data_IF_573454942966
#
_entry.id   IF_573454942966
#
_cell.length_a   1.000
_cell.length_b   1.000
_cell.length_c   1.000
_cell.angle_alpha   90.00
_cell.angle_beta   90.00
_cell.angle_gamma   90.00
#
_symmetry.space_group_name_H-M   'P 1'
#
loop_
_entity.id
_entity.type
_entity.pdbx_description
1 polymer ?
#
# COMPACT_ATOMS: atom_id res chain seq x y z
N UNK A 1 13.41 -25.96 -53.62
CA UNK A 1 14.29 -24.95 -52.61
C UNK A 1 13.26 -24.59 -51.55
N UNK A 2 13.13 -25.24 -50.50
CA UNK A 2 12.57 -24.79 -49.42
C UNK A 2 13.39 -23.98 -48.23
N UNK A 3 13.17 -23.02 -47.95
CA UNK A 3 13.68 -22.26 -47.04
C UNK A 3 13.03 -21.69 -46.26
N UNK A 4 13.39 -22.09 -44.63
CA UNK A 4 12.47 -22.69 -43.62
C UNK A 4 12.57 -21.26 -43.10
N UNK A 5 11.18 -20.84 -42.56
CA UNK A 5 11.24 -19.60 -41.56
C UNK A 5 11.25 -20.46 -40.03
N UNK A 6 12.41 -19.63 -39.59
CA UNK A 6 12.69 -19.87 -38.43
C UNK A 6 11.68 -18.49 -36.87
N UNK A 7 10.76 -19.18 -36.96
CA UNK A 7 10.36 -18.72 -35.20
C UNK A 7 10.88 -18.73 -34.61
N UNK A 8 11.72 -17.34 -33.70
CA UNK A 8 11.90 -17.93 -32.38
C UNK A 8 11.19 -17.66 -31.43
N UNK A 9 10.36 -19.27 -30.93
CA UNK A 9 9.56 -19.29 -29.74
C UNK A 9 9.73 -18.37 -28.46
N UNK A 10 9.68 -16.61 -27.95
CA UNK A 10 9.50 -16.57 -27.23
C UNK A 10 9.13 -17.41 -26.22
N UNK A 11 10.26 -18.08 -25.23
CA UNK A 11 9.43 -18.43 -23.71
C UNK A 11 8.46 -17.65 -23.07
N UNK A 12 7.09 -17.90 -22.92
CA UNK A 12 5.98 -17.42 -22.31
C UNK A 12 6.80 -17.17 -20.82
N UNK A 13 7.56 -16.18 -20.06
CA UNK A 13 7.68 -16.76 -19.10
C UNK A 13 6.41 -16.22 -18.10
N UNK A 14 5.68 -17.16 -17.60
CA UNK A 14 4.38 -17.34 -16.74
C UNK A 14 5.03 -15.94 -15.50
N UNK A 15 3.76 -14.80 -15.77
CA UNK A 15 3.78 -13.99 -14.72
C UNK A 15 3.99 -14.23 -13.26
N UNK A 16 3.62 -15.30 -12.65
CA UNK A 16 3.59 -15.60 -11.28
C UNK A 16 5.48 -16.48 -11.41
N UNK A 17 5.97 -16.78 -12.30
CA UNK A 17 7.13 -17.71 -12.16
C UNK A 17 8.05 -16.54 -12.02
N UNK A 18 8.80 -15.03 -12.59
CA UNK A 18 9.13 -13.62 -12.70
C UNK A 18 8.69 -13.06 -11.07
N UNK A 19 7.67 -13.33 -10.14
CA UNK A 19 7.74 -12.64 -8.89
C UNK A 19 8.05 -13.62 -7.57
N UNK A 20 8.07 -15.21 -8.22
CA UNK A 20 8.57 -16.16 -7.25
C UNK A 20 10.23 -15.86 -7.05
N UNK A 21 11.00 -15.40 -7.90
CA UNK A 21 12.03 -15.71 -7.73
C UNK A 21 12.42 -14.25 -6.76
N UNK A 22 11.67 -13.35 -7.35
CA UNK A 22 12.23 -11.92 -6.55
C UNK A 22 11.32 -11.71 -5.07
N UNK A 23 10.26 -12.49 -4.68
CA UNK A 23 10.17 -12.87 -3.21
C UNK A 23 9.85 -14.13 -3.59
N UNK A 24 11.13 -14.69 -3.02
CA UNK A 24 11.64 -16.10 -2.71
C UNK A 24 10.47 -16.36 -1.21
N UNK A 25 9.81 -17.38 -1.02
CA UNK A 25 8.75 -17.80 0.09
C UNK A 25 7.69 -17.34 0.43
N UNK A 26 7.35 -16.23 -0.12
CA UNK A 26 6.42 -15.38 0.15
C UNK A 26 4.70 -15.96 -0.32
N UNK A 27 4.87 -16.41 -1.49
CA UNK A 27 3.56 -17.31 -2.03
C UNK A 27 3.10 -18.13 -1.10
N UNK A 28 4.38 -19.14 -0.49
CA UNK A 28 3.97 -20.14 0.53
C UNK A 28 3.57 -19.73 1.70
N UNK A 29 3.89 -18.33 2.09
CA UNK A 29 3.82 -17.94 3.38
C UNK A 29 2.61 -17.52 3.45
N UNK A 30 2.13 -16.58 2.45
CA UNK A 30 1.29 -16.19 2.51
C UNK A 30 -0.48 -17.35 1.95
N UNK A 31 -0.02 -18.01 1.54
CA UNK A 31 -0.53 -19.35 1.67
C UNK A 31 -1.16 -20.19 3.16
N UNK A 32 -0.16 -20.25 3.65
CA UNK A 32 0.32 -20.86 5.12
C UNK A 32 -0.88 -19.50 6.35
N UNK A 33 -0.76 -18.31 6.02
CA UNK A 33 -1.51 -17.35 6.41
C UNK A 33 -3.10 -17.50 6.40
N UNK A 34 -3.18 -18.03 5.16
CA UNK A 34 -4.85 -17.81 4.31
C UNK A 34 -5.49 -19.19 4.77
N UNK A 35 -4.41 -20.02 5.22
CA UNK A 35 -5.11 -21.50 5.50
C UNK A 35 -5.28 -21.48 7.02
N UNK A 36 -4.60 -20.77 8.10
CA UNK A 36 -5.25 -20.29 9.50
C UNK A 36 -7.13 -20.39 9.90
N UNK A 37 -7.42 -20.75 10.23
CA UNK A 37 -9.00 -20.60 11.07
C UNK A 37 -9.15 -19.17 10.92
N UNK A 38 -8.35 -18.63 11.91
CA UNK A 38 -8.79 -17.44 12.43
C UNK A 38 -8.56 -16.45 11.53
N UNK A 39 -7.68 -16.65 10.69
CA UNK A 39 -7.28 -15.44 9.77
C UNK A 39 -8.34 -14.52 8.67
N UNK A 40 -9.42 -14.97 8.28
CA UNK A 40 -10.52 -14.58 8.05
C UNK A 40 -11.06 -13.25 8.99
N UNK A 41 -11.12 -13.79 10.38
CA UNK A 41 -10.98 -12.43 10.99
C UNK A 41 -9.80 -11.57 11.51
N UNK A 42 -8.51 -12.32 11.58
CA UNK A 42 -7.66 -11.09 11.79
C UNK A 42 -7.63 -10.64 10.49
N UNK A 43 -7.72 -10.59 9.33
CA UNK A 43 -7.59 -9.84 8.12
C UNK A 43 -8.80 -8.67 7.81
N UNK A 44 -10.59 -9.21 8.77
CA UNK A 44 -11.16 -7.93 8.94
C UNK A 44 -10.59 -6.89 9.93
N UNK A 45 -10.19 -7.94 10.87
CA UNK A 45 -9.87 -6.32 11.76
C UNK A 45 -8.61 -5.02 11.41
N UNK A 46 -7.73 -5.99 10.70
CA UNK A 46 -6.88 -5.42 10.20
C UNK A 46 -7.55 -4.14 9.39
N UNK A 47 -8.02 -4.65 8.07
CA UNK A 47 -8.81 -3.65 7.13
C UNK A 47 -9.59 -2.77 8.10
N UNK A 48 -10.91 -2.89 9.06
CA UNK A 48 -11.03 -2.63 9.90
C UNK A 48 -10.21 -0.94 10.71
N UNK A 49 -9.24 -1.49 11.61
CA UNK A 49 -8.16 -0.69 11.80
C UNK A 49 -7.47 0.31 10.46
N UNK A 50 -7.58 -0.18 9.91
CA UNK A 50 -6.25 0.24 8.60
C UNK A 50 -7.44 1.89 8.24
N UNK A 51 -8.97 1.46 8.06
CA UNK A 51 -9.86 2.28 6.79
C UNK A 51 -10.36 3.38 7.91
N UNK A 52 -10.27 2.83 9.85
CA UNK A 52 -10.36 3.88 11.00
C UNK A 52 -9.49 4.49 11.16
N UNK A 53 -8.25 4.52 10.91
CA UNK A 53 -6.98 5.12 11.11
C UNK A 53 -6.78 6.51 9.57
N UNK A 54 -7.96 6.20 8.92
CA UNK A 54 -7.82 6.72 7.55
C UNK A 54 -9.28 8.30 7.76
N UNK A 55 -10.25 7.55 8.70
CA UNK A 55 -11.41 8.26 8.90
C UNK A 55 -11.41 9.31 9.52
N UNK A 56 -11.32 10.76 8.69
CA UNK A 56 -11.98 11.72 9.90
C UNK A 56 -9.87 12.43 9.92
N UNK A 57 -8.95 11.89 9.39
CA UNK A 57 -8.11 12.39 8.95
C UNK A 57 -7.51 12.92 7.56
N UNK A 58 -7.74 13.60 7.86
CA UNK A 58 -7.71 14.98 6.41
C UNK A 58 -6.07 14.90 5.68
N UNK A 59 -5.55 14.49 6.30
CA UNK A 59 -4.03 14.69 5.81
C UNK A 59 -3.75 12.93 5.57
N UNK A 60 -3.73 11.71 5.94
CA UNK A 60 -3.96 10.89 5.39
C UNK A 60 -5.07 10.11 4.43
N UNK A 61 -6.40 10.72 4.47
CA UNK A 61 -7.19 10.90 3.69
C UNK A 61 -6.82 11.47 2.33
N UNK A 62 -6.11 12.13 2.03
CA UNK A 62 -5.53 12.80 1.19
C UNK A 62 -3.90 13.01 0.30
N UNK A 63 -2.95 12.25 1.01
CA UNK A 63 -2.19 12.25 1.12
C UNK A 63 -1.43 10.57 0.88
N UNK A 64 -2.52 9.76 1.01
CA UNK A 64 -2.07 8.23 1.32
C UNK A 64 -3.23 7.36 0.33
N UNK A 65 -4.24 7.72 -0.24
CA UNK A 65 -5.35 7.21 -0.27
C UNK A 65 -5.59 6.55 -1.96
N UNK A 66 -4.64 6.17 -2.81
CA UNK A 66 -4.42 5.42 -3.61
C UNK A 66 -2.90 4.91 -3.97
N UNK A 67 -2.59 3.87 -4.49
CA UNK A 67 -1.37 3.00 -4.70
C UNK A 67 -0.55 4.46 -4.84
N UNK A 68 -0.67 5.18 -6.14
CA UNK A 68 0.63 6.25 -6.42
C UNK A 68 0.58 6.70 -5.39
N UNK A 69 0.14 7.24 -4.32
CA UNK A 69 0.29 7.98 -3.07
C UNK A 69 1.31 7.29 -2.14
N UNK A 70 0.41 6.45 -2.26
CA UNK A 70 1.16 5.35 -1.12
C UNK A 70 2.77 5.06 -1.53
N UNK A 71 2.69 4.69 -2.80
CA UNK A 71 4.38 4.34 -3.19
C UNK A 71 5.29 5.32 -3.28
N UNK A 72 4.31 6.77 -3.63
CA UNK A 72 5.45 8.05 -4.03
C UNK A 72 5.61 8.06 -2.51
N UNK A 73 5.35 7.92 -1.31
CA UNK A 73 5.37 8.27 -0.10
C UNK A 73 6.42 7.73 0.16
N UNK A 74 6.57 6.16 0.10
CA UNK A 74 7.72 5.41 0.17
C UNK A 74 9.16 5.94 -0.30
N UNK A 75 8.70 6.85 -1.61
CA UNK A 75 10.33 6.94 -2.43
C UNK A 75 10.75 8.00 -2.00
N UNK A 76 9.78 8.83 -1.07
CA UNK A 76 10.23 10.06 -0.48
C UNK A 76 10.87 9.77 0.99
N UNK A 77 10.13 8.70 1.72
CA UNK A 77 10.96 8.11 2.91
C UNK A 77 12.66 7.19 2.66
N UNK A 78 12.57 6.72 1.27
CA UNK A 78 13.40 6.14 1.04
C UNK A 78 14.67 6.77 0.47
N UNK A 79 14.38 7.85 -0.58
CA UNK A 79 15.64 9.13 -0.98
C UNK A 79 15.75 9.93 0.91
N UNK A 80 14.81 10.21 1.28
CA UNK A 80 15.15 10.89 2.61
C UNK A 80 16.60 10.23 3.85
N UNK A 81 16.00 8.74 3.94
CA UNK A 81 17.20 7.97 4.26
C UNK A 81 18.05 7.72 4.03
N UNK A 82 18.92 8.58 2.54
CA UNK A 82 20.18 7.99 2.29
C UNK A 82 21.30 9.07 2.85
N UNK A 83 22.51 8.86 2.79
CA UNK A 83 23.59 9.43 3.70
C UNK A 83 23.28 10.59 2.91
N UNK A 84 24.44 11.65 3.84
CA UNK A 84 24.36 13.28 3.45
C UNK A 84 24.88 13.31 1.97
N UNK A 85 25.56 12.50 1.50
CA UNK A 85 26.52 12.80 0.77
C UNK A 85 25.83 12.10 -1.11
N UNK A 86 24.56 11.69 -0.33
CA UNK A 86 24.19 10.76 -1.51
C UNK A 86 23.39 12.16 -2.42
N UNK A 87 22.21 11.99 -3.75
CA UNK A 87 21.41 12.62 -4.48
C UNK A 87 20.35 13.05 -3.36
N UNK A 88 20.16 12.38 -2.67
CA UNK A 88 18.47 12.40 -1.66
C UNK A 88 17.07 12.89 -2.56
N UNK A 89 16.59 13.06 -1.71
CA UNK A 89 15.52 13.35 -2.18
C UNK A 89 15.25 14.82 -3.04
N UNK A 90 15.10 14.99 -3.63
CA UNK A 90 14.37 15.73 -4.88
C UNK A 90 13.61 16.10 -5.92
N UNK A 91 12.83 17.31 -6.49
CA UNK A 91 11.96 17.14 -7.67
C UNK A 91 11.82 16.53 -8.49
N UNK A 92 13.34 16.93 -8.95
CA UNK A 92 13.41 15.90 -9.85
C UNK A 92 13.62 14.82 -10.28
N UNK A 93 14.42 14.21 -9.18
CA UNK A 93 14.32 12.61 -9.14
C UNK A 93 13.45 11.70 -8.28
N UNK A 94 12.32 12.59 -7.86
CA UNK A 94 11.17 11.92 -7.42
C UNK A 94 10.12 11.71 -8.72
N UNK A 95 10.36 12.69 -9.37
CA UNK A 95 9.66 12.51 -10.35
C UNK A 95 10.08 11.14 -12.05
N UNK A 96 11.38 11.29 -11.77
CA UNK A 96 12.05 10.55 -12.92
C UNK A 96 11.58 8.81 -12.28
N UNK A 97 11.92 8.83 -10.89
CA UNK A 97 11.50 7.55 -10.30
C UNK A 97 10.19 7.07 -10.25
N UNK A 98 9.10 7.91 -9.84
CA UNK A 98 7.81 7.88 -10.40
C UNK A 98 7.16 7.39 -11.54
N UNK A 99 7.74 8.08 -12.54
CA UNK A 99 7.51 7.35 -14.08
C UNK A 99 8.21 6.48 -14.66
N UNK A 100 9.30 6.23 -14.13
CA UNK A 100 9.89 5.03 -14.43
C UNK A 100 9.20 3.72 -13.55
N UNK A 101 8.14 4.07 -12.71
CA UNK A 101 7.32 2.69 -12.04
C UNK A 101 6.43 3.07 -12.27
N UNK A 102 5.65 3.95 -13.11
CA UNK A 102 3.96 4.11 -13.64
C UNK A 102 3.28 4.44 -12.30
N UNK A 103 3.82 5.22 -11.49
CA UNK A 103 2.82 5.42 -10.34
C UNK A 103 2.25 6.75 -11.11
N UNK A 104 2.74 7.74 -11.38
CA UNK A 104 2.19 9.03 -11.60
C UNK A 104 2.42 9.82 -12.72
N UNK A 105 2.06 10.92 -13.10
CA UNK A 105 3.14 11.84 -14.56
C UNK A 105 3.54 12.73 -13.25
N UNK A 106 4.88 13.58 -14.39
CA UNK A 106 5.61 14.14 -13.54
C UNK A 106 4.72 15.67 -12.78
N UNK A 107 3.57 15.76 -13.31
CA UNK A 107 2.87 17.07 -12.73
C UNK A 107 2.07 16.49 -11.45
N UNK A 108 1.72 15.34 -11.57
CA UNK A 108 0.83 14.95 -10.37
C UNK A 108 2.00 14.94 -9.34
N UNK A 109 3.02 14.49 -9.80
CA UNK A 109 4.06 14.61 -8.21
C UNK A 109 4.55 16.10 -7.90
N UNK A 110 4.08 17.14 -9.14
CA UNK A 110 4.35 18.38 -8.76
C UNK A 110 3.36 18.46 -7.52
N UNK A 111 2.08 18.29 -7.70
CA UNK A 111 1.57 18.93 -6.98
C UNK A 111 1.30 18.56 -5.13
N UNK A 112 1.64 17.14 -5.55
CA UNK A 112 2.19 15.96 -4.34
C UNK A 112 3.06 16.34 -3.51
N UNK A 113 4.20 17.47 -3.69
CA UNK A 113 5.26 17.70 -3.24
C UNK A 113 5.06 19.18 -2.59
N UNK A 114 4.01 19.85 -3.64
CA UNK A 114 3.57 21.22 -3.89
C UNK A 114 2.94 21.22 -2.03
N UNK A 115 1.79 20.08 -2.16
CA UNK A 115 0.71 19.65 -1.43
C UNK A 115 1.69 19.29 0.33
N UNK A 116 2.83 18.64 0.21
CA UNK A 116 3.58 18.23 0.96
C UNK A 116 4.51 19.64 1.85
N UNK A 117 4.84 20.33 1.13
CA UNK A 117 5.15 21.68 1.55
C UNK A 117 4.21 22.39 2.17
N UNK A 118 3.41 22.73 1.74
CA UNK A 118 2.46 23.60 2.53
C UNK A 118 1.80 23.18 3.69
N UNK A 119 1.60 21.74 3.59
CA UNK A 119 1.16 21.02 5.06
C UNK A 119 2.42 20.73 5.78
N UNK A 120 4.09 20.99 5.85
CA UNK A 120 5.26 21.63 6.37
C UNK A 120 5.42 19.78 6.74
N UNK A 121 4.72 18.43 5.68
CA UNK A 121 5.61 17.63 5.46
C UNK A 121 7.01 16.97 5.10
N UNK A 122 7.51 18.48 4.64
CA UNK A 122 8.70 18.29 3.68
C UNK A 122 8.99 19.55 3.63
N UNK A 123 11.02 19.96 3.87
CA UNK A 123 11.37 21.07 4.12
C UNK A 123 12.77 20.93 3.23
N UNK A 124 13.22 22.15 2.94
CA UNK A 124 14.08 22.01 2.52
C UNK A 124 15.50 21.28 3.04
N UNK A 125 16.29 20.64 2.61
CA UNK A 125 17.48 19.97 3.38
C UNK A 125 18.10 21.18 4.08
N UNK A 126 19.15 20.96 4.98
CA UNK A 126 20.36 22.36 5.34
C UNK A 126 21.42 22.02 5.07
N UNK A 127 21.14 21.91 3.21
CA UNK A 127 22.90 21.77 2.45
C UNK A 127 23.41 23.57 2.00
N UNK A 128 24.62 23.25 2.63
CA UNK A 128 25.29 24.34 1.96
C UNK A 128 25.92 24.85 0.86
N UNK A 129 25.78 24.12 -0.34
CA UNK A 129 25.88 24.19 -1.44
C UNK A 129 23.95 24.23 -1.97
N UNK A 130 23.44 25.57 -2.40
CA UNK A 130 22.62 25.42 -2.33
C UNK A 130 21.74 25.27 -4.16
N UNK A 131 22.78 24.91 -4.78
CA UNK A 131 22.56 24.16 -6.00
C UNK A 131 21.88 22.98 -5.99
N UNK A 132 22.15 22.05 -5.20
CA UNK A 132 21.08 21.11 -4.61
C UNK A 132 19.50 21.73 -3.73
N UNK A 133 18.68 21.42 -4.52
CA UNK A 133 17.41 21.85 -3.55
C UNK A 133 16.77 20.81 -3.56
N UNK A 134 17.89 20.06 -2.63
CA UNK A 134 17.47 18.49 -1.77
C UNK A 134 15.96 18.94 -0.92
N UNK A 135 15.29 17.95 -0.34
CA UNK A 135 14.33 18.03 0.43
C UNK A 135 14.73 17.04 1.92
N UNK A 136 14.03 17.14 2.73
CA UNK A 136 14.21 16.49 3.70
C UNK A 136 12.34 16.17 4.06
N UNK A 137 12.16 14.79 4.96
CA UNK A 137 11.01 14.36 5.67
C UNK A 137 11.08 14.97 7.01
N UNK A 138 10.10 15.89 7.11
CA UNK A 138 10.24 16.23 8.60
C UNK A 138 9.20 15.22 9.69
N UNK A 139 9.17 15.68 10.83
CA UNK A 139 8.78 14.67 11.87
C UNK A 139 7.13 14.21 11.86
N UNK A 140 6.28 15.52 11.53
CA UNK A 140 5.15 15.27 10.70
C UNK A 140 4.64 14.10 9.98
N UNK A 141 6.09 14.22 8.68
CA UNK A 141 5.20 12.48 7.95
C UNK A 141 5.89 11.33 8.44
N UNK A 142 6.83 11.99 9.08
CA UNK A 142 7.49 10.43 9.45
C UNK A 142 6.46 9.74 11.01
N UNK A 143 6.23 10.32 11.44
CA UNK A 143 4.85 10.36 12.46
C UNK A 143 4.13 9.35 11.70
N UNK A 144 3.11 10.19 11.07
CA UNK A 144 2.18 9.75 10.36
C UNK A 144 2.18 8.63 9.48
N UNK A 145 3.48 7.59 9.35
CA UNK A 145 4.09 6.63 8.58
C UNK A 145 4.60 5.74 9.47
N UNK A 146 5.42 6.22 10.82
CA UNK A 146 5.17 5.07 12.16
C UNK A 146 3.94 4.72 12.42
N UNK A 147 3.10 5.48 12.51
CA UNK A 147 1.66 5.01 12.77
C UNK A 147 1.10 4.27 11.99
N UNK A 148 1.00 4.44 10.74
CA UNK A 148 0.10 3.85 9.66
C UNK A 148 0.98 1.86 9.61
N UNK A 149 2.21 1.99 10.12
CA UNK A 149 3.39 0.79 10.37
C UNK A 149 2.79 -0.14 11.41
N UNK A 150 2.71 0.70 12.66
CA UNK A 150 1.84 0.43 13.70
C UNK A 150 0.71 -0.12 13.82
N UNK A 151 -0.47 0.21 13.02
CA UNK A 151 -1.49 -0.14 13.21
C UNK A 151 -1.00 -1.99 12.19
N UNK A 152 -0.48 -1.72 11.01
CA UNK A 152 -0.06 -3.09 10.02
C UNK A 152 1.01 -4.42 11.11
N UNK A 153 1.61 -3.89 12.19
CA UNK A 153 2.78 -4.51 12.80
C UNK A 153 1.95 -4.88 14.01
N UNK A 154 0.72 -4.11 14.57
CA UNK A 154 -0.05 -5.03 15.25
C UNK A 154 -0.86 -5.94 14.96
N UNK A 155 -1.15 -5.87 13.65
CA UNK A 155 -2.40 -7.12 12.72
C UNK A 155 -1.17 -8.07 13.03
N UNK A 156 0.30 -7.69 12.14
CA UNK A 156 1.55 -8.56 11.72
C UNK A 156 1.42 -9.69 13.63
N UNK A 157 1.84 -8.87 14.20
CA UNK A 157 2.19 -9.95 16.10
C UNK A 157 1.37 -11.10 15.89
N UNK A 158 -0.26 -10.72 15.42
CA UNK A 158 -1.47 -11.52 15.92
C UNK A 158 -0.82 -13.38 14.75
N UNK A 159 -0.43 -12.75 14.04
CA UNK A 159 -0.39 -14.07 12.90
C UNK A 159 1.44 -14.39 12.95
N UNK A 160 2.42 -13.42 13.12
CA UNK A 160 3.39 -13.73 13.34
C UNK A 160 4.31 -12.91 14.40
N UNK A 161 4.19 -13.21 16.07
CA UNK A 161 4.15 -13.06 17.29
C UNK A 161 5.74 -11.97 17.01
N UNK A 162 6.99 -12.99 16.54
CA UNK A 162 8.60 -12.05 16.83
C UNK A 162 8.50 -10.91 16.16
N UNK A 163 8.23 -10.93 14.21
CA UNK A 163 8.53 -10.11 13.99
C UNK A 163 7.22 -8.97 14.15
N UNK A 164 5.77 -9.54 14.47
CA UNK A 164 5.16 -8.33 14.83
C UNK A 164 5.98 -7.30 16.07
N UNK A 165 5.72 -8.26 17.57
CA UNK A 165 6.14 -7.22 18.52
C UNK A 165 7.64 -6.80 17.89
N UNK A 166 9.09 -7.42 17.39
CA UNK A 166 9.99 -6.59 17.23
C UNK A 166 10.10 -5.66 16.55
N UNK A 167 9.13 -5.91 15.24
CA UNK A 167 8.85 -4.74 14.54
C UNK A 167 8.34 -3.48 15.31
N UNK A 168 7.38 -3.32 16.55
CA UNK A 168 6.57 -2.28 16.63
C UNK A 168 7.71 -1.88 18.17
N UNK A 169 8.37 -2.88 18.51
CA UNK A 169 9.82 -2.25 19.16
C UNK A 169 10.93 -1.29 18.71
N UNK A 170 10.86 -1.78 17.40
CA UNK A 170 12.23 -0.82 16.63
C UNK A 170 11.72 0.30 15.96
N UNK A 171 9.79 0.23 15.24
CA UNK A 171 9.66 1.29 14.29
C UNK A 171 10.23 2.87 14.33
N UNK A 172 10.50 3.29 16.00
CA UNK A 172 11.27 4.58 15.55
C UNK A 172 12.80 4.37 15.40
N UNK A 173 13.29 3.69 15.39
CA UNK A 173 14.99 3.46 14.87
C UNK A 173 14.85 3.77 13.81
N UNK A 174 15.64 4.93 13.53
CA UNK A 174 16.26 4.74 12.03
C UNK A 174 17.30 3.94 11.15
N UNK A 175 18.27 2.85 12.18
CA UNK A 175 19.05 2.03 11.80
C UNK A 175 17.63 0.65 11.22
N UNK A 176 16.51 0.59 11.94
CA UNK A 176 15.71 -0.28 11.80
C UNK A 176 14.53 0.32 10.62
N UNK A 177 14.35 1.42 10.30
CA UNK A 177 13.81 1.93 9.16
C UNK A 177 13.77 2.43 7.63
N UNK A 178 15.56 2.23 7.75
CA UNK A 178 15.96 2.04 6.29
C UNK A 178 15.83 1.13 5.52
N UNK A 179 16.56 0.22 6.04
CA UNK A 179 16.31 -1.88 5.24
C UNK A 179 14.98 -1.58 5.42
N UNK A 180 13.92 -1.24 6.49
CA UNK A 180 12.22 -1.52 6.48
C UNK A 180 11.56 -1.19 4.89
N UNK A 181 11.83 0.23 4.70
CA UNK A 181 11.29 1.00 3.64
C UNK A 181 12.10 0.62 2.12
N UNK A 182 13.25 -0.06 2.18
CA UNK A 182 13.70 -0.14 1.59
C UNK A 182 13.43 -1.43 0.79
N UNK A 183 13.39 -2.69 1.54
CA UNK A 183 12.30 -4.00 1.06
C UNK A 183 11.28 -3.88 0.78
N UNK A 184 10.37 -2.82 1.62
CA UNK A 184 9.24 -2.70 0.75
C UNK A 184 8.85 -2.44 -0.20
N UNK A 185 9.66 -1.25 -0.99
CA UNK A 185 10.28 -1.18 -2.28
C UNK A 185 10.38 -1.93 -3.48
N UNK A 186 11.16 -3.32 -3.00
CA UNK A 186 12.20 -3.67 -3.99
C UNK A 186 11.53 -4.05 -5.00
N UNK A 187 10.31 -4.60 -4.73
CA UNK A 187 9.40 -5.68 -5.51
C UNK A 187 8.74 -4.52 -6.11
N UNK A 188 8.21 -3.44 -5.89
CA UNK A 188 7.61 -2.18 -6.67
C UNK A 188 8.70 -1.64 -7.92
N UNK A 189 9.98 -1.69 -7.55
CA UNK A 189 11.01 -1.14 -8.36
C UNK A 189 11.06 -2.21 -9.22
N UNK A 190 11.19 -3.25 -8.99
CA UNK A 190 11.20 -4.24 -10.15
C UNK A 190 9.98 -5.19 -10.77
N UNK A 191 9.07 -3.64 -11.29
CA UNK A 191 7.85 -4.36 -11.76
C UNK A 191 6.54 -5.05 -10.86
N UNK A 192 6.69 -5.20 -9.89
CA UNK A 192 5.50 -6.33 -9.26
C UNK A 192 4.34 -4.89 -8.80
N UNK A 193 3.07 -5.59 -9.00
CA UNK A 193 2.19 -4.52 -8.47
C UNK A 193 0.74 -5.79 -7.83
N UNK A 194 0.37 -5.88 -6.81
CA UNK A 194 -0.53 -6.16 -5.70
C UNK A 194 -1.83 -6.89 -6.85
N UNK A 195 -2.45 -5.89 -8.27
CA UNK A 195 -3.31 -6.23 -9.18
C UNK A 195 -2.54 -7.21 -10.52
N UNK A 196 -1.18 -7.62 -10.37
CA UNK A 196 -0.78 -8.78 -11.02
C UNK A 196 -1.24 -10.16 -9.99
N UNK A 197 -1.46 -9.93 -8.89
CA UNK A 197 -1.48 -11.27 -7.84
C UNK A 197 -2.78 -11.26 -8.01
N UNK A 198 -3.29 -9.79 -7.78
CA UNK A 198 -4.73 -10.27 -7.30
C UNK A 198 -5.60 -9.23 -8.25
N UNK A 199 -6.10 -9.97 -9.36
CA UNK A 199 -6.72 -8.74 -10.28
C UNK A 199 -7.72 -7.74 -10.24
N UNK A 200 -9.00 -8.56 -9.26
CA UNK A 200 -9.86 -7.92 -8.37
C UNK A 200 -9.73 -6.59 -7.62
N UNK A 201 -8.65 -6.31 -7.30
CA UNK A 201 -8.18 -5.17 -6.45
C UNK A 201 -7.55 -3.96 -7.31
N UNK A 202 -7.41 -4.54 -8.64
CA UNK A 202 -6.93 -3.49 -9.52
C UNK A 202 -7.86 -2.25 -9.78
N UNK A 203 -9.15 -2.86 -9.83
CA UNK A 203 -10.27 -1.80 -9.85
C UNK A 203 -10.40 -0.91 -8.92
N UNK A 204 -9.87 -0.87 -7.66
CA UNK A 204 -10.00 -0.43 -6.30
C UNK A 204 -8.32 0.50 -6.08
N UNK A 205 -7.49 0.01 -6.11
CA UNK A 205 -5.77 0.12 -6.02
C UNK A 205 -5.39 1.67 -6.81
N UNK A 206 -5.87 2.08 -7.88
CA UNK A 206 -5.31 3.04 -8.74
C UNK A 206 -6.89 3.97 -8.91
N UNK A 207 -7.91 3.61 -8.18
CA UNK A 207 -9.06 4.64 -7.90
C UNK A 207 -8.57 5.85 -6.31
N UNK A 208 -8.56 6.95 -6.78
CA UNK A 208 -8.53 8.25 -5.59
C UNK A 208 -9.55 7.45 -4.36
N UNK A 209 -9.36 7.47 -3.49
CA UNK A 209 -9.87 6.52 -2.25
C UNK A 209 -10.26 5.50 -2.70
N UNK A 210 -10.33 4.28 -3.57
CA UNK A 210 -11.03 3.22 -4.04
C UNK A 210 -10.64 1.86 -3.07
N UNK A 211 -9.23 1.79 -2.64
CA UNK A 211 -8.82 1.02 -1.84
C UNK A 211 -9.47 1.00 -0.40
N UNK A 212 -9.59 1.96 0.15
CA UNK A 212 -10.38 2.63 1.53
C UNK A 212 -12.24 2.28 1.42
N UNK A 213 -12.48 2.40 0.60
CA UNK A 213 -13.46 1.76 -0.04
C UNK A 213 -14.06 0.21 0.21
N UNK A 214 -13.15 -0.12 -0.01
CA UNK A 214 -12.66 -1.62 -0.21
C UNK A 214 -12.53 -2.16 0.80
N UNK A 215 -11.33 -1.76 1.59
CA UNK A 215 -11.33 -1.84 2.97
C UNK A 215 -12.66 -1.90 3.92
N UNK A 216 -13.41 -0.94 3.88
CA UNK A 216 -14.45 -0.98 4.35
C UNK A 216 -15.40 -1.54 4.11
N UNK A 217 -15.98 -2.06 3.14
CA UNK A 217 -16.56 -3.14 2.69
C UNK A 217 -16.14 -4.04 3.37
N UNK A 218 -15.48 -4.84 3.05
CA UNK A 218 -14.22 -6.19 3.79
C UNK A 218 -14.92 -5.96 5.37
N UNK A 219 -14.31 -4.92 5.78
CA UNK A 219 -14.67 -4.84 7.27
C UNK A 219 -16.31 -5.03 7.70
N UNK A 220 -16.93 -4.93 6.51
CA UNK A 220 -18.52 -4.56 6.79
C UNK A 220 -18.94 -5.78 7.19
N UNK A 221 -17.96 -6.97 6.01
CA UNK A 221 -18.73 -8.49 5.62
C UNK A 221 -19.51 -8.40 4.67
N UNK A 222 -19.96 -9.68 4.22
CA UNK A 222 -21.69 -10.08 3.62
C UNK A 222 -22.46 -9.90 4.25
N UNK A 223 -22.84 -10.33 5.47
CA UNK A 223 -23.79 -10.19 6.35
C UNK A 223 -24.53 -8.94 7.15
N UNK A 224 -22.73 -7.59 7.18
CA UNK A 224 -22.97 -6.97 7.92
C UNK A 224 -24.23 -5.36 8.00
N UNK A 225 -24.41 -4.38 8.12
CA UNK A 225 -25.12 -3.44 7.59
C UNK A 225 -24.32 -2.69 6.46
N UNK A 226 -25.45 -2.50 5.57
CA UNK A 226 -25.31 -1.82 3.86
C UNK A 226 -24.75 -0.18 4.40
N UNK A 227 -23.15 0.20 3.81
CA UNK A 227 -22.85 1.45 3.38
C UNK A 227 -23.51 2.22 2.14
N UNK A 228 -23.74 3.27 2.61
CA UNK A 228 -24.14 4.38 1.63
C UNK A 228 -23.66 4.92 1.16
N UNK A 229 -23.87 5.33 -0.13
CA UNK A 229 -22.53 6.07 -0.92
C UNK A 229 -22.38 7.33 -0.35
N UNK A 230 -23.14 7.80 0.58
CA UNK A 230 -22.96 9.23 1.04
C UNK A 230 -22.10 8.98 2.61
N UNK A 231 -22.17 7.57 3.25
CA UNK A 231 -21.26 7.60 3.92
C UNK A 231 -19.89 7.59 3.85
N UNK A 232 -19.68 6.62 3.03
CA UNK A 232 -18.55 6.35 1.87
C UNK A 232 -17.96 7.41 1.71
N UNK A 233 -18.80 8.23 0.36
CA UNK A 233 -18.28 10.11 0.38
C UNK A 233 -17.27 10.60 1.19
N UNK A 234 -18.63 10.72 2.40
CA UNK A 234 -18.25 11.78 3.51
C UNK A 234 -16.77 10.89 4.76
N UNK A 235 -17.13 9.58 5.15
CA UNK A 235 -15.68 8.85 5.73
C UNK A 235 -14.53 9.46 5.04
N UNK A 236 -14.22 9.14 3.78
CA UNK A 236 -12.81 8.93 2.98
C UNK A 236 -12.75 10.86 2.40
N UNK A 237 -13.99 11.90 2.45
CA UNK A 237 -14.23 12.86 1.81
C UNK A 237 -13.48 12.73 0.31
N UNK A 238 -14.23 12.12 -0.73
CA UNK A 238 -14.20 11.42 -2.14
C UNK A 238 -15.49 12.18 -2.38
N UNK A 239 -15.79 12.90 -3.64
CA UNK A 239 -16.90 13.07 -4.04
C UNK A 239 -18.12 11.89 -4.28
N UNK A 240 -19.32 12.63 -4.27
CA UNK A 240 -20.43 11.38 -4.13
C UNK A 240 -20.47 10.98 -5.54
N UNK A 241 -19.98 11.58 -6.63
CA UNK A 241 -20.42 10.98 -8.14
C UNK A 241 -19.05 9.79 -8.15
N UNK A 242 -17.69 10.30 -7.67
CA UNK A 242 -16.60 9.39 -7.80
C UNK A 242 -17.20 8.17 -7.06
N UNK A 243 -17.59 8.16 -6.00
CA UNK A 243 -18.20 6.54 -5.34
C UNK A 243 -18.79 5.98 -6.01
N UNK A 244 -20.09 7.19 -6.68
CA UNK A 244 -20.98 5.98 -7.60
C UNK A 244 -20.33 5.38 -8.71
N UNK A 245 -19.68 6.18 -9.39
CA UNK A 245 -18.92 5.54 -10.22
C UNK A 245 -17.73 4.23 -9.82
N UNK A 246 -16.95 3.95 -8.90
CA UNK A 246 -16.53 2.67 -8.57
C UNK A 246 -17.01 1.82 -7.98
N UNK A 247 -18.57 2.20 -7.41
CA UNK A 247 -19.43 1.47 -6.81
C UNK A 247 -20.25 0.76 -8.13
N UNK A 248 -20.61 1.15 -9.37
CA UNK A 248 -21.10 0.72 -10.72
C UNK A 248 -20.29 -0.22 -10.95
N UNK A 249 -18.86 0.51 -11.43
CA UNK A 249 -18.02 -0.70 -11.25
C UNK A 249 -17.43 -1.90 -10.98
N UNK A 250 -17.49 -1.89 -9.79
CA UNK A 250 -17.11 -3.15 -8.78
C UNK A 250 -18.66 -4.07 -8.84
N UNK A 251 -19.94 -3.37 -9.01
CA UNK A 251 -21.14 -4.59 -9.03
C UNK A 251 -21.51 -4.84 -10.69
N UNK A 252 -20.60 -4.59 -11.45
CA UNK A 252 -20.56 -4.89 -13.56
C UNK A 252 -19.53 -5.58 -12.85
N UNK A 253 -18.73 -6.10 -11.71
CA UNK A 253 -17.58 -7.34 -11.90
C UNK A 253 -18.03 -8.17 -11.26
N UNK A 254 -19.15 -7.68 -10.50
CA UNK A 254 -19.71 -9.51 -9.13
C UNK A 254 -18.88 -9.00 -7.71
N UNK A 255 -18.10 -7.47 -7.51
CA UNK A 255 -17.42 -7.52 -6.32
C UNK A 255 -18.14 -6.70 -4.98
N UNK A 256 -18.82 -6.19 -5.36
CA UNK A 256 -20.06 -5.67 -4.74
C UNK A 256 -21.77 -5.75 -5.41
N UNK A 257 -22.80 -5.89 -4.23
CA UNK A 257 -24.14 -5.74 -4.71
C UNK A 257 -24.79 -4.05 -4.08
N UNK A 258 -25.84 -3.25 -4.98
CA UNK A 258 -26.45 -2.62 -4.29
C UNK A 258 -28.02 -3.05 -3.03
N UNK A 259 -27.66 -2.76 -2.52
CA UNK A 259 -29.40 -3.03 -1.67
C UNK A 259 -30.39 -1.61 -1.70
N UNK A 260 -31.50 -1.88 -2.32
CA UNK A 260 -32.48 -0.93 -2.82
C UNK A 260 -33.51 -0.21 -1.65
N UNK A 261 -33.37 -1.69 -0.84
CA UNK A 261 -34.58 -1.25 0.55
C UNK A 261 -35.66 -2.09 0.42
N UNK A 262 -35.91 -3.22 0.94
CA UNK A 262 -37.23 -3.44 1.78
C UNK A 262 -37.81 -3.94 3.21
N UNK A 263 -36.59 -3.80 3.97
CA UNK A 263 -36.05 -4.53 5.10
C UNK A 263 -35.61 -3.36 6.34
N UNK A 264 -35.08 -4.06 7.25
CA UNK A 264 -34.44 -3.15 8.80
C UNK A 264 -33.26 -2.74 8.73
N UNK A 265 -32.60 -2.93 7.18
CA UNK A 265 -30.63 -2.61 7.10
C UNK A 265 -30.66 -1.52 5.99
N UNK A 266 -31.63 -1.17 5.68
CA UNK A 266 -31.86 0.61 4.72
C UNK A 266 -30.86 0.03 3.17
N UNK A 267 -30.92 1.15 2.68
CA UNK A 267 -30.32 1.09 0.85
C UNK A 267 -28.69 1.30 1.47
N UNK A 268 -27.91 0.71 0.32
CA UNK A 268 -26.78 1.05 0.50
C UNK A 268 -25.86 -0.24 -0.23
N UNK A 269 -24.37 -0.31 0.23
CA UNK A 269 -23.32 -1.22 -0.80
C UNK A 269 -23.22 -2.28 0.42
N UNK A 270 -22.81 -3.78 -0.37
CA UNK A 270 -22.50 -4.60 0.59
C UNK A 270 -20.90 -5.44 -0.52
N UNK A 271 -20.35 -5.68 0.50
CA UNK A 271 -19.36 -6.34 -0.63
C UNK A 271 -19.93 -8.00 -0.98
N UNK A 272 -19.53 -9.17 -2.08
CA UNK A 272 -19.75 -10.08 -2.28
C UNK A 272 -18.73 -11.01 -2.28
N UNK A 273 -18.49 -12.19 -1.98
CA UNK A 273 -17.56 -13.01 -2.17
C UNK A 273 -16.34 -12.90 -2.57
N UNK A 274 -16.71 -12.87 -3.94
CA UNK A 274 -15.19 -12.37 -4.78
C UNK A 274 -14.57 -11.03 -3.75
N UNK A 275 -15.17 -9.97 -3.76
CA UNK A 275 -14.12 -9.22 -3.02
C UNK A 275 -13.70 -9.39 -1.86
N UNK A 276 -14.32 -10.36 -0.68
CA UNK A 276 -14.53 -10.91 0.36
C UNK A 276 -12.69 -11.82 -0.13
N UNK A 277 -12.46 -12.66 -0.38
CA UNK A 277 -11.51 -13.18 -0.89
C UNK A 277 -10.12 -12.74 -1.54
N UNK A 278 -10.64 -11.15 -2.43
CA UNK A 278 -9.49 -10.47 -3.04
C UNK A 278 -9.11 -10.02 -1.80
N UNK A 279 -9.68 -9.14 -1.46
CA UNK A 279 -9.28 -8.11 0.33
C UNK A 279 -8.63 -9.47 1.27
N UNK A 280 -8.77 -10.23 1.17
CA UNK A 280 -8.39 -11.30 2.27
C UNK A 280 -6.93 -11.40 1.75
N UNK A 281 -6.51 -11.75 0.04
CA UNK A 281 -5.68 -12.44 -0.34
C UNK A 281 -4.44 -10.88 -0.03
N UNK A 282 -5.40 -9.58 -0.26
CA UNK A 282 -4.74 -8.40 -0.27
C UNK A 282 -4.16 -8.62 1.15
N UNK A 283 -4.80 -8.51 2.11
CA UNK A 283 -3.99 -8.16 4.18
C UNK A 283 -3.01 -9.44 3.92
N UNK A 284 -3.48 -10.48 3.51
CA UNK A 284 -1.97 -11.70 3.69
C UNK A 284 -0.88 -10.88 2.91
N UNK A 285 -1.04 -10.50 1.71
CA UNK A 285 0.38 -9.73 0.80
C UNK A 285 0.99 -8.69 1.97
N UNK A 286 0.40 -8.27 2.18
CA UNK A 286 0.87 -6.87 3.12
C UNK A 286 1.25 -6.92 4.53
N UNK A 287 0.36 -8.12 4.90
CA UNK A 287 1.46 -8.86 6.54
C UNK A 287 2.75 -9.79 5.95
N UNK A 288 2.72 -10.67 4.88
CA UNK A 288 3.73 -11.58 4.41
C UNK A 288 5.14 -9.89 3.92
N UNK A 289 4.90 -9.02 3.36
CA UNK A 289 5.36 -7.98 3.13
C UNK A 289 6.37 -7.18 4.01
N UNK A 290 4.99 -6.80 5.25
CA UNK A 290 5.21 -6.57 6.22
C UNK A 290 6.63 -7.00 7.59
N UNK A 291 6.30 -8.26 7.36
CA UNK A 291 7.20 -9.74 7.80
C UNK A 291 8.92 -9.39 7.18
N UNK A 292 8.49 -9.16 5.87
CA UNK A 292 9.89 -9.63 4.99
C UNK A 292 10.75 -8.44 5.77
N UNK A 293 9.95 -6.81 5.74
CA UNK A 293 10.64 -5.65 5.97
C UNK A 293 11.19 -5.40 7.33
N UNK A 294 10.40 -6.02 8.43
CA UNK A 294 10.96 -5.96 9.88
C UNK A 294 12.16 -7.18 9.85
N UNK A 295 12.52 -8.30 9.45
CA UNK A 295 13.26 -9.24 8.74
C UNK A 295 14.30 -8.01 8.67
N UNK A 296 14.15 -7.58 7.53
CA UNK A 296 15.26 -6.69 7.17
C UNK A 296 15.52 -5.85 8.03
N UNK A 297 14.63 -4.96 8.75
CA UNK A 297 14.97 -4.22 9.73
C UNK A 297 16.13 -4.53 11.00
N UNK A 298 15.41 -5.71 11.69
CA UNK A 298 16.08 -6.57 12.43
C UNK A 298 17.37 -6.91 12.77
N UNK A 299 18.07 -7.42 11.18
CA UNK A 299 19.29 -7.89 10.51
C UNK A 299 20.42 -7.03 10.77
N UNK A 300 19.34 -5.23 10.18
CA UNK A 300 20.10 -4.59 10.34
C UNK A 300 20.74 -3.21 11.73
N UNK A 301 19.72 -3.96 12.71
CA UNK A 301 20.13 -3.81 13.97
C UNK A 301 21.39 -4.39 14.66
N UNK A 302 21.08 -5.95 14.24
CA UNK A 302 21.62 -7.36 14.84
C UNK A 302 23.45 -6.91 14.48
N UNK A 303 23.29 -6.40 13.33
CA UNK A 303 24.75 -5.89 12.74
C UNK A 303 25.36 -4.86 13.31
N UNK A 304 24.68 -3.97 14.11
CA UNK A 304 24.84 -2.53 14.78
C UNK A 304 25.85 -2.89 15.66
N UNK A 305 24.80 -4.17 16.96
CA UNK A 305 25.10 -4.43 17.71
C UNK A 305 26.76 -5.13 17.76
N UNK A 306 27.04 -6.04 16.79
CA UNK A 306 28.22 -6.72 16.40
C UNK A 306 29.22 -6.19 16.46
N UNK A 307 29.27 -4.64 15.58
CA UNK A 307 30.59 -3.92 15.24
C UNK A 307 31.04 -2.81 16.46
#
# INVERSE_FOLDING_TARGET
>A
MVARSSATTRSVDHPVCRWATLMPGEVQERARLRARPDFPWIARQAAVSLSDAYRGNVLLTRLLNDRGRFVLALLILDMHFEEPGAPGLTTGRLKNEAVALELCSPGRVSAILAAFRVFGMIAPAPDADGRRRRLVVTEKLMAIHRERWRTMLKTLALVMPEEGERGLQHIDDPVFLVPFVRTLLKPLRAGWRPALDIPAIGHFADRDGGLLIALALFGTGLNGPPLSISQLARSFRISRSHVVGIVQEATGLGLVRRVEDEGARGPGVLPEPKLMDAMEHFIAVALVRQMVAVRAGIAALDAREAA
#
